data_IF_847355052082
#
_entry.id   IF_847355052082
#
_cell.length_a   1.000
_cell.length_b   1.000
_cell.length_c   1.000
_cell.angle_alpha   90.00
_cell.angle_beta   90.00
_cell.angle_gamma   90.00
#
_symmetry.space_group_name_H-M   'P 1'
#
loop_
_entity.id
_entity.type
_entity.pdbx_description
1 polymer ?
#
# COMPACT_ATOMS: atom_id res chain seq x y z
N UNK A 1 -1.80 -19.72 18.12
CA UNK A 1 -1.99 -18.85 16.98
C UNK A 1 -3.46 -19.48 17.07
N UNK A 2 -4.66 -18.55 16.66
CA UNK A 2 -5.86 -18.87 16.88
C UNK A 2 -6.41 -19.56 15.89
N UNK A 3 -7.22 -20.46 15.83
CA UNK A 3 -7.69 -21.30 15.35
C UNK A 3 -9.32 -20.93 14.29
N UNK A 4 -9.01 -19.53 13.72
CA UNK A 4 -9.83 -18.69 13.27
C UNK A 4 -10.12 -19.01 11.84
N UNK A 5 -11.10 -19.26 11.23
CA UNK A 5 -11.75 -18.99 9.67
C UNK A 5 -11.60 -17.77 9.00
N UNK A 6 -10.82 -18.07 7.92
CA UNK A 6 -10.48 -16.48 7.03
C UNK A 6 -11.89 -16.11 6.42
N UNK A 7 -12.28 -15.21 6.80
CA UNK A 7 -13.44 -14.50 6.41
C UNK A 7 -14.02 -12.80 5.72
N UNK A 8 -12.79 -12.56 5.47
CA UNK A 8 -12.92 -11.08 5.10
C UNK A 8 -11.14 -10.68 4.69
N UNK A 9 -11.18 -9.92 3.66
CA UNK A 9 -10.15 -9.45 2.53
C UNK A 9 -10.11 -7.80 3.13
N UNK A 10 -8.72 -7.62 3.19
CA UNK A 10 -8.56 -5.47 3.30
C UNK A 10 -7.75 -5.80 2.80
N UNK A 11 -7.64 -4.59 1.73
CA UNK A 11 -6.68 -4.08 0.61
C UNK A 11 -6.34 -2.70 1.41
N UNK A 12 -4.37 -2.59 1.19
CA UNK A 12 -4.36 -1.17 0.99
C UNK A 12 -4.90 -0.35 -0.40
N UNK A 13 -4.64 0.85 -0.24
CA UNK A 13 -4.88 1.53 -1.70
C UNK A 13 -3.71 1.56 -2.40
N UNK A 14 -2.64 2.50 -2.18
CA UNK A 14 -1.54 2.86 -2.41
C UNK A 14 -0.59 2.13 -2.78
N UNK A 15 0.23 1.24 -3.95
CA UNK A 15 1.22 0.74 -3.74
C UNK A 15 0.62 -0.88 -3.89
N UNK A 16 -0.45 -1.24 -3.70
CA UNK A 16 -1.07 -2.26 -3.91
C UNK A 16 -2.72 -2.73 -5.11
N UNK A 17 -3.49 -1.41 -4.89
CA UNK A 17 -4.48 -1.55 -5.40
C UNK A 17 -4.34 -0.71 -7.10
N UNK A 18 -3.68 0.33 -6.95
CA UNK A 18 -3.14 1.18 -8.11
C UNK A 18 -1.20 1.57 -7.58
N UNK A 19 -0.58 1.67 -8.58
CA UNK A 19 0.90 1.47 -8.66
C UNK A 19 0.95 3.12 -8.46
N UNK A 20 0.64 3.57 -7.50
CA UNK A 20 1.02 5.60 -7.19
C UNK A 20 2.51 5.54 -6.89
N UNK A 21 3.35 4.63 -6.49
CA UNK A 21 4.73 5.13 -6.12
C UNK A 21 5.49 5.21 -7.32
N UNK A 22 5.34 4.11 -8.40
CA UNK A 22 6.34 4.75 -9.34
C UNK A 22 5.65 5.90 -10.32
N UNK A 23 4.44 6.34 -10.28
CA UNK A 23 3.90 7.50 -10.53
C UNK A 23 4.43 8.70 -9.55
N UNK A 24 4.45 8.56 -8.33
CA UNK A 24 5.16 9.30 -7.39
C UNK A 24 7.14 9.49 -8.04
N UNK A 25 7.45 8.54 -8.25
CA UNK A 25 8.56 8.28 -8.19
C UNK A 25 8.87 9.27 -9.55
N UNK A 26 8.26 9.21 -10.60
CA UNK A 26 8.59 9.74 -12.38
C UNK A 26 8.18 11.29 -11.93
N UNK A 27 7.20 11.61 -10.69
CA UNK A 27 6.98 12.82 -10.92
C UNK A 27 8.43 13.71 -10.00
N UNK A 28 8.80 13.20 -8.85
CA UNK A 28 9.59 13.66 -8.31
C UNK A 28 11.23 13.83 -9.08
N UNK A 29 11.39 12.86 -10.00
CA UNK A 29 12.37 12.75 -10.95
C UNK A 29 12.21 14.11 -11.54
N UNK A 30 10.86 14.45 -12.44
CA UNK A 30 10.51 14.79 -13.33
C UNK A 30 10.69 16.94 -12.83
N UNK A 31 10.14 16.74 -11.41
CA UNK A 31 10.23 17.61 -10.48
C UNK A 31 11.79 18.32 -10.06
N UNK A 32 12.78 17.49 -10.25
CA UNK A 32 14.04 17.74 -10.08
C UNK A 32 14.85 18.22 -10.66
N UNK A 33 14.81 17.13 -12.22
CA UNK A 33 15.05 17.66 -12.75
C UNK A 33 14.60 19.04 -13.94
N UNK A 34 13.55 19.46 -13.49
CA UNK A 34 12.94 20.94 -13.85
C UNK A 34 14.03 21.71 -13.66
N UNK A 35 14.25 21.81 -11.68
CA UNK A 35 14.90 22.64 -11.08
C UNK A 35 16.42 22.46 -10.75
N UNK A 36 16.62 21.53 -11.62
CA UNK A 36 18.49 21.08 -11.64
C UNK A 36 18.29 20.83 -13.32
N UNK A 37 19.03 21.69 -14.20
CA UNK A 37 18.89 21.53 -15.55
C UNK A 37 20.12 20.48 -15.76
N UNK A 38 20.12 19.59 -16.12
CA UNK A 38 21.71 18.79 -16.08
C UNK A 38 22.26 17.90 -15.18
N UNK A 39 21.36 17.91 -14.52
CA UNK A 39 21.67 16.86 -13.19
C UNK A 39 21.26 15.36 -13.53
N UNK A 40 21.67 14.03 -13.23
CA UNK A 40 21.60 13.19 -13.32
C UNK A 40 20.78 12.56 -12.09
N UNK A 41 19.19 13.38 -11.82
CA UNK A 41 18.82 12.54 -10.95
C UNK A 41 17.70 11.55 -10.47
N UNK A 42 17.63 10.76 -11.81
CA UNK A 42 16.98 9.48 -11.60
C UNK A 42 18.11 8.44 -10.77
N UNK A 43 18.86 7.92 -10.72
CA UNK A 43 20.10 6.99 -10.21
C UNK A 43 20.52 7.25 -8.93
N UNK A 44 19.88 8.94 -8.67
CA UNK A 44 20.18 9.33 -7.04
C UNK A 44 19.47 9.03 -6.69
N UNK A 45 18.12 9.42 -6.84
CA UNK A 45 16.96 9.46 -6.43
C UNK A 45 16.49 7.68 -6.26
N UNK A 46 16.55 7.04 -6.69
CA UNK A 46 15.32 5.84 -7.12
C UNK A 46 15.58 4.43 -5.74
N UNK A 47 17.18 4.87 -5.58
CA UNK A 47 17.83 4.10 -4.26
C UNK A 47 17.45 4.64 -3.26
N UNK A 48 16.73 5.61 -3.09
CA UNK A 48 16.10 6.57 -1.79
C UNK A 48 14.86 6.27 -1.99
N UNK A 49 13.87 5.55 -3.10
CA UNK A 49 12.62 5.07 -2.74
C UNK A 49 12.14 4.78 -1.34
N UNK A 50 10.90 4.43 -0.90
CA UNK A 50 10.19 3.42 0.29
C UNK A 50 10.36 4.89 1.06
N UNK A 51 11.35 5.53 1.72
CA UNK A 51 11.43 6.67 2.55
C UNK A 51 10.39 7.39 2.49
N UNK A 52 10.44 8.22 3.44
CA UNK A 52 9.92 9.85 3.80
C UNK A 52 9.96 11.07 2.80
N UNK A 53 9.02 11.84 2.29
CA UNK A 53 9.55 12.25 0.46
C UNK A 53 10.37 13.11 1.20
N UNK A 54 10.31 14.20 2.14
CA UNK A 54 11.51 14.74 2.56
C UNK A 54 13.03 14.53 2.53
N UNK A 55 12.89 12.70 2.97
CA UNK A 55 14.04 12.25 2.78
C UNK A 55 14.68 12.09 1.45
N UNK A 56 13.93 11.81 0.66
CA UNK A 56 13.97 11.24 -0.61
C UNK A 56 14.35 12.77 -1.42
N UNK A 57 13.98 13.75 -1.31
CA UNK A 57 14.21 15.16 -1.90
C UNK A 57 15.41 15.76 -1.39
N UNK A 58 15.87 16.30 -0.08
CA UNK A 58 16.88 16.33 1.00
C UNK A 58 18.37 15.32 0.36
N UNK A 59 17.91 13.91 0.89
CA UNK A 59 19.01 12.82 0.18
C UNK A 59 19.49 13.40 -1.11
N UNK A 60 18.98 13.32 -2.08
CA UNK A 60 18.91 13.16 -3.41
C UNK A 60 19.33 14.41 -3.81
N UNK A 61 19.13 15.78 -3.19
CA UNK A 61 19.79 17.46 -2.80
C UNK A 61 21.39 17.03 -2.70
N UNK A 62 21.65 16.60 -1.26
CA UNK A 62 22.85 16.22 -0.67
C UNK A 62 23.87 15.81 -1.75
N UNK A 63 23.13 14.27 -2.16
CA UNK A 63 24.40 14.00 -3.19
C UNK A 63 24.54 14.59 -4.65
N UNK A 64 23.55 15.51 -5.01
CA UNK A 64 24.12 16.49 -5.88
C UNK A 64 24.43 17.39 -5.61
N UNK A 65 24.38 17.96 -4.66
CA UNK A 65 25.21 19.36 -4.38
C UNK A 65 24.42 20.22 -4.39
N UNK A 66 23.30 20.30 -4.02
CA UNK A 66 21.96 20.82 -4.12
C UNK A 66 21.16 21.27 -3.32
N UNK A 67 19.86 22.48 -3.06
CA UNK A 67 19.42 22.33 -1.94
C UNK A 67 17.88 22.34 -2.56
N UNK A 68 17.04 22.61 -1.51
CA UNK A 68 15.40 22.67 -1.78
C UNK A 68 14.99 23.29 -0.43
N UNK A 69 14.04 24.62 -1.04
CA UNK A 69 13.34 25.31 0.36
C UNK A 69 12.46 24.42 1.09
N UNK A 70 11.29 25.02 1.70
CA UNK A 70 10.76 23.92 2.31
C UNK A 70 9.43 24.37 1.06
N UNK A 71 8.85 25.37 0.54
CA UNK A 71 8.14 25.54 -0.25
C UNK A 71 8.33 24.94 -1.48
N UNK A 72 9.59 24.45 -1.63
CA UNK A 72 9.46 23.72 -3.01
C UNK A 72 9.41 22.06 -2.75
N UNK A 73 9.70 21.65 -1.69
CA UNK A 73 9.51 20.50 -0.73
C UNK A 73 8.10 20.24 -1.35
N UNK A 74 7.37 21.10 -0.08
CA UNK A 74 5.55 21.27 -0.40
C UNK A 74 4.80 21.08 -1.77
N UNK A 75 5.52 22.18 -2.75
CA UNK A 75 5.00 21.99 -3.92
C UNK A 75 5.48 20.97 -4.83
N UNK A 76 6.42 20.24 -4.55
CA UNK A 76 6.97 18.55 -5.02
C UNK A 76 5.89 18.14 -4.82
N UNK A 77 5.63 17.69 -3.52
CA UNK A 77 4.78 16.59 -2.61
C UNK A 77 3.46 16.73 -3.26
N UNK A 78 2.69 17.80 -3.34
CA UNK A 78 1.31 18.47 -3.90
C UNK A 78 1.45 17.80 -5.11
N UNK A 79 2.38 17.98 -5.94
CA UNK A 79 2.41 17.48 -7.44
C UNK A 79 2.23 16.05 -6.85
N UNK A 80 3.05 15.04 -6.92
CA UNK A 80 3.32 13.92 -6.47
C UNK A 80 1.87 13.13 -6.17
N UNK A 81 1.72 13.22 -4.67
CA UNK A 81 0.13 13.30 -4.44
C UNK A 81 -1.20 13.29 -5.21
N UNK A 82 -1.05 14.36 -5.80
CA UNK A 82 -2.09 14.61 -6.85
C UNK A 82 -1.90 13.27 -8.03
N UNK A 83 -0.91 13.24 -8.60
CA UNK A 83 -0.31 12.50 -9.82
C UNK A 83 -1.00 11.41 -9.43
N UNK A 84 -0.43 10.73 -8.30
CA UNK A 84 -0.70 9.27 -7.51
C UNK A 84 -1.88 8.92 -7.33
N UNK A 85 -2.69 9.67 -7.00
CA UNK A 85 -3.56 9.65 -7.34
C UNK A 85 -4.77 8.96 -8.82
N UNK A 86 -4.31 9.28 -9.70
CA UNK A 86 -4.45 9.09 -10.96
C UNK A 86 -3.64 7.95 -11.76
N UNK A 87 -2.89 7.77 -11.15
CA UNK A 87 -2.16 5.73 -10.93
C UNK A 87 -2.87 4.96 -11.75
N UNK A 88 -2.63 3.95 -12.67
CA UNK A 88 -3.17 2.84 -12.78
C UNK A 88 -3.34 1.56 -12.01
N UNK A 89 -4.51 0.96 -12.29
CA UNK A 89 -4.26 -0.38 -11.49
C UNK A 89 -3.16 -1.30 -11.73
N UNK A 90 -2.69 -1.92 -11.13
CA UNK A 90 -1.83 -3.04 -11.25
C UNK A 90 -2.44 -3.85 -11.73
N UNK A 91 -1.87 -4.38 -12.72
CA UNK A 91 -2.28 -5.88 -13.73
C UNK A 91 -2.88 -7.00 -12.56
N UNK A 92 -4.25 -7.18 -13.16
CA UNK A 92 -5.06 -8.60 -12.29
C UNK A 92 -5.88 -8.13 -11.01
N UNK A 93 -5.22 -6.88 -10.70
CA UNK A 93 -6.34 -6.57 -9.45
C UNK A 93 -8.12 -6.85 -9.29
N UNK A 94 -8.38 -6.18 -10.72
CA UNK A 94 -9.79 -6.58 -10.63
C UNK A 94 -10.03 -8.49 -10.70
N UNK A 95 -9.59 -8.66 -11.60
CA UNK A 95 -9.88 -10.14 -11.27
C UNK A 95 -9.47 -10.77 -10.51
N UNK A 96 -8.33 -10.47 -9.75
CA UNK A 96 -8.15 -10.88 -8.69
C UNK A 96 -9.44 -10.85 -7.67
N UNK A 97 -9.63 -9.88 -7.46
CA UNK A 97 -11.00 -9.23 -6.72
C UNK A 97 -12.41 -9.85 -6.96
N UNK A 98 -12.77 -9.85 -7.85
CA UNK A 98 -13.65 -10.95 -8.67
C UNK A 98 -13.49 -12.38 -8.42
N UNK A 99 -12.61 -13.19 -8.40
CA UNK A 99 -12.19 -14.29 -7.78
C UNK A 99 -12.37 -14.75 -6.52
N UNK A 100 -12.41 -13.36 -5.60
CA UNK A 100 -12.22 -14.09 -4.07
C UNK A 100 -13.78 -13.42 -3.78
N UNK A 101 -14.45 -14.75 -3.39
CA UNK A 101 -15.95 -14.65 -2.57
C UNK A 101 -15.92 -13.42 -1.64
N UNK A 102 -14.96 -13.75 -0.60
CA UNK A 102 -14.85 -12.60 0.87
C UNK A 102 -14.94 -11.16 0.62
N UNK A 103 -16.12 -10.94 1.57
CA UNK A 103 -16.49 -9.39 1.72
C UNK A 103 -14.82 -8.98 1.82
N UNK A 104 -15.14 -7.40 1.11
CA UNK A 104 -13.71 -6.94 0.95
C UNK A 104 -13.75 -5.20 1.77
N UNK A 105 -12.96 -4.56 2.35
CA UNK A 105 -12.53 -3.57 2.46
C UNK A 105 -11.47 -2.89 1.93
N UNK A 106 -11.64 -1.76 1.95
CA UNK A 106 -9.79 -0.82 1.93
C UNK A 106 -9.50 0.06 2.65
N UNK A 107 -8.49 -0.20 2.90
CA UNK A 107 -7.91 0.71 4.21
C UNK A 107 -6.23 1.07 4.24
N UNK A 108 -6.39 2.44 4.44
CA UNK A 108 -5.36 3.37 3.76
C UNK A 108 -4.43 4.33 4.57
N UNK A 109 -3.50 5.03 4.31
CA UNK A 109 -2.89 6.45 5.33
C UNK A 109 -3.57 7.87 4.13
N UNK A 110 -4.30 7.38 3.22
CA UNK A 110 -4.66 8.57 2.05
C UNK A 110 -6.08 8.73 2.91
N UNK A 111 -6.18 10.12 2.22
CA UNK A 111 -7.66 10.78 2.77
C UNK A 111 -8.85 10.08 2.18
N UNK A 112 -10.00 9.64 2.48
CA UNK A 112 -10.84 9.35 2.56
C UNK A 112 -11.54 9.72 1.17
N UNK A 113 -11.90 11.08 0.82
CA UNK A 113 -12.08 11.50 -0.46
C UNK A 113 -11.23 11.00 -1.74
N UNK A 114 -9.65 10.66 -1.18
CA UNK A 114 -9.09 10.84 -2.49
C UNK A 114 -9.31 9.20 -3.11
N UNK A 115 -9.42 8.31 -1.59
CA UNK A 115 -9.27 6.89 -2.07
C UNK A 115 -10.38 6.61 -2.55
N UNK A 116 -11.94 7.23 -2.24
CA UNK A 116 -13.24 7.26 -3.07
C UNK A 116 -12.73 7.61 -4.10
N UNK A 117 -12.15 8.34 -4.80
CA UNK A 117 -12.01 9.28 -6.21
C UNK A 117 -11.36 7.98 -6.98
N UNK A 118 -9.97 7.36 -6.42
CA UNK A 118 -9.74 6.49 -7.14
C UNK A 118 -10.42 4.93 -7.36
N UNK A 119 -10.91 4.80 -6.47
CA UNK A 119 -11.69 3.56 -6.55
C UNK A 119 -12.61 3.83 -7.38
N UNK A 120 -13.70 4.73 -7.45
CA UNK A 120 -14.64 4.87 -8.38
C UNK A 120 -14.23 5.60 -9.84
N UNK A 121 -12.93 5.80 -10.03
CA UNK A 121 -12.11 6.04 -11.15
C UNK A 121 -11.69 4.83 -11.95
N UNK A 122 -11.15 4.22 -10.73
CA UNK A 122 -10.41 2.73 -11.30
C UNK A 122 -11.69 1.41 -11.93
N UNK A 123 -13.19 1.59 -11.43
CA UNK A 123 -14.00 0.96 -11.32
C UNK A 123 -14.47 -0.29 -10.10
N UNK A 124 -13.02 -0.02 -8.91
CA UNK A 124 -13.02 -1.13 -7.82
C UNK A 124 -14.22 -0.72 -7.00
N UNK A 125 -14.91 0.65 -7.04
CA UNK A 125 -15.89 0.60 -5.78
C UNK A 125 -16.69 -0.24 -5.95
N UNK A 126 -17.12 -0.57 -6.99
CA UNK A 126 -17.96 -2.11 -6.66
C UNK A 126 -17.86 -3.09 -6.16
N UNK A 127 -16.09 -3.43 -4.94
CA UNK A 127 -15.99 -4.64 -4.85
C UNK A 127 -15.83 -3.82 -2.82
N UNK A 128 -15.80 -2.63 -2.94
CA UNK A 128 -15.92 -2.19 -1.42
C UNK A 128 -16.67 -1.09 -0.96
N UNK A 129 -17.74 -0.55 -1.83
CA UNK A 129 -18.59 0.21 -1.50
C UNK A 129 -18.54 1.53 -0.67
N UNK A 130 -19.11 1.57 0.68
CA UNK A 130 -18.86 2.44 1.91
C UNK A 130 -17.91 1.60 2.48
N UNK A 131 -17.44 0.57 2.68
CA UNK A 131 -16.17 -0.38 3.61
C UNK A 131 -14.65 0.36 2.96
N UNK A 132 -14.57 1.95 3.38
CA UNK A 132 -13.37 2.49 3.16
C UNK A 132 -13.03 3.24 4.30
N UNK A 133 -11.44 2.83 4.79
CA UNK A 133 -11.30 3.09 5.94
C UNK A 133 -9.74 3.79 6.07
N UNK A 134 -9.68 4.94 6.18
CA UNK A 134 -8.34 5.91 6.23
C UNK A 134 -8.12 6.68 6.98
N UNK A 135 -6.67 7.34 7.14
CA UNK A 135 -5.83 8.00 8.48
C UNK A 135 -7.39 9.09 9.15
N UNK A 136 -8.20 9.94 7.96
CA UNK A 136 -8.50 11.16 8.76
C UNK A 136 -9.51 10.87 9.59
N UNK A 137 -9.95 9.07 9.26
CA UNK A 137 -11.45 8.93 10.28
C UNK A 137 -11.68 8.01 11.52
N UNK A 138 -9.91 7.62 11.53
CA UNK A 138 -9.31 6.83 13.01
C UNK A 138 -8.40 7.88 13.85
N UNK A 139 -8.27 7.33 15.19
CA UNK A 139 -7.17 8.17 16.15
C UNK A 139 -6.07 8.24 15.67
N UNK A 140 -5.53 7.39 15.23
CA UNK A 140 -3.69 7.15 14.53
C UNK A 140 -3.97 6.09 13.87
N UNK A 141 -3.23 7.01 12.42
CA UNK A 141 -3.11 6.50 11.23
C UNK A 141 -2.16 4.90 11.55
N UNK A 142 -1.62 4.21 10.16
CA UNK A 142 -0.52 3.82 10.40
C UNK A 142 0.45 4.05 10.32
N UNK A 143 1.76 3.21 11.24
CA UNK A 143 1.66 2.07 11.78
C UNK A 143 1.09 1.51 12.98
N UNK A 144 0.07 2.24 13.31
CA UNK A 144 -0.83 1.97 14.20
C UNK A 144 -2.30 0.94 13.82
N UNK A 145 -2.97 0.44 14.46
CA UNK A 145 -3.45 -0.43 13.74
C UNK A 145 -5.07 0.07 13.68
N UNK A 146 -5.22 1.01 14.19
CA UNK A 146 -6.88 1.91 14.34
C UNK A 146 -7.56 1.84 12.91
N UNK A 147 -6.58 1.71 11.58
CA UNK A 147 -7.49 1.84 10.36
C UNK A 147 -7.80 0.50 10.36
N UNK A 148 -6.85 -0.24 10.25
CA UNK A 148 -7.39 -2.22 9.84
C UNK A 148 -8.99 -2.28 11.44
N UNK A 149 -8.10 -2.45 12.51
CA UNK A 149 -9.31 -2.38 13.39
C UNK A 149 -10.74 -1.97 13.38
N UNK A 150 -11.01 -0.50 12.39
CA UNK A 150 -11.72 -0.08 11.99
C UNK A 150 -11.95 -0.74 10.84
N UNK A 151 -11.50 -1.44 10.11
CA UNK A 151 -12.00 -2.12 8.87
C UNK A 151 -12.75 -3.38 9.12
N UNK A 152 -12.04 -4.21 10.29
CA UNK A 152 -12.76 -5.39 10.95
C UNK A 152 -14.32 -5.67 11.30
N UNK A 153 -14.36 -4.10 11.97
CA UNK A 153 -15.35 -3.97 12.86
C UNK A 153 -16.31 -3.32 12.20
N UNK A 154 -16.30 -2.78 11.20
CA UNK A 154 -16.86 -2.17 9.83
C UNK A 154 -17.48 -3.28 9.26
N UNK A 155 -16.43 -4.67 9.03
CA UNK A 155 -17.12 -6.08 8.07
C UNK A 155 -18.21 -6.98 9.05
N UNK A 156 -17.91 -6.49 10.05
CA UNK A 156 -18.36 -7.50 11.53
C UNK A 156 -17.59 -8.74 11.48
N UNK A 157 -15.88 -8.74 11.63
CA UNK A 157 -15.78 -9.73 11.58
C UNK A 157 -14.13 -9.97 12.59
N UNK A 158 -14.08 -10.77 13.33
CA UNK A 158 -12.73 -10.65 14.23
C UNK A 158 -11.66 -9.95 13.42
N UNK A 159 -10.84 -9.53 14.21
CA UNK A 159 -9.62 -9.15 13.12
C UNK A 159 -8.95 -10.43 12.81
N UNK A 160 -8.49 -11.06 13.74
CA UNK A 160 -7.98 -12.60 13.20
C UNK A 160 -8.48 -13.53 11.90
N UNK A 161 -9.82 -13.11 11.80
CA UNK A 161 -10.31 -13.58 10.49
C UNK A 161 -10.51 -12.63 9.19
N UNK A 162 -9.30 -11.84 9.42
CA UNK A 162 -8.87 -10.61 8.31
C UNK A 162 -7.64 -11.17 7.70
N UNK A 163 -7.43 -11.42 5.94
CA UNK A 163 -6.50 -11.31 5.19
C UNK A 163 -6.17 -9.98 5.15
N UNK A 164 -4.98 -9.13 5.22
CA UNK A 164 -4.08 -7.82 4.33
C UNK A 164 -3.33 -7.92 3.38
N UNK A 165 -3.47 -7.29 2.20
CA UNK A 165 -2.47 -6.88 1.35
C UNK A 165 -1.94 -5.52 1.44
N UNK A 166 -0.71 -5.54 1.77
CA UNK A 166 -0.03 -4.68 1.93
C UNK A 166 1.32 -4.34 1.09
N UNK A 167 2.03 -3.77 0.98
CA UNK A 167 3.39 -3.31 0.31
C UNK A 167 4.40 -2.45 1.13
N UNK A 168 3.77 -2.22 2.37
CA UNK A 168 4.53 -1.33 3.29
C UNK A 168 5.22 -1.59 4.60
N UNK A 169 5.87 -1.67 5.13
CA UNK A 169 6.74 -1.54 6.44
C UNK A 169 5.61 -0.77 6.87
N UNK A 170 5.08 -0.28 7.09
CA UNK A 170 4.26 0.57 8.11
C UNK A 170 3.10 0.13 8.12
N UNK A 171 2.38 -0.62 7.01
CA UNK A 171 1.01 -1.04 6.73
C UNK A 171 0.94 -2.02 7.38
N UNK A 172 2.35 -3.35 6.80
CA UNK A 172 2.47 -4.49 7.46
C UNK A 172 2.71 -4.52 9.20
N UNK A 173 3.18 -3.27 9.71
CA UNK A 173 3.11 -3.49 10.82
C UNK A 173 1.81 -3.30 11.88
N UNK A 174 1.04 -2.23 11.24
CA UNK A 174 -0.14 -1.79 11.84
C UNK A 174 -1.15 -2.91 11.65
N UNK A 175 -0.79 -3.69 10.51
CA UNK A 175 -2.36 -5.05 10.26
C UNK A 175 -1.61 -6.13 11.45
N UNK A 176 -0.75 -6.24 11.00
CA UNK A 176 0.05 -7.49 12.36
C UNK A 176 -0.04 -6.89 13.76
N UNK A 177 0.18 -5.61 14.00
CA UNK A 177 -0.38 -4.93 15.26
C UNK A 177 -2.15 -5.25 16.07
N UNK A 178 -2.66 -5.18 14.68
CA UNK A 178 -4.78 -5.08 14.54
C UNK A 178 -4.56 -7.36 14.78
N UNK A 179 -3.44 -8.10 14.70
CA UNK A 179 -3.81 -9.59 14.79
C UNK A 179 -4.13 -10.27 13.59
N UNK A 180 -3.99 -9.54 12.22
CA UNK A 180 -4.87 -10.27 11.13
C UNK A 180 -3.19 -10.89 10.48
N UNK A 181 -3.45 -11.38 9.63
CA UNK A 181 -2.40 -12.26 8.77
C UNK A 181 -2.35 -10.93 7.45
N UNK A 182 -1.42 -11.22 7.35
CA UNK A 182 -0.98 -10.27 6.28
C UNK A 182 0.00 -11.02 4.81
N UNK A 183 -0.29 -10.75 3.37
CA UNK A 183 0.13 -10.53 2.45
C UNK A 183 1.22 -9.71 2.03
N UNK A 184 2.25 -9.82 1.90
CA UNK A 184 3.19 -8.42 1.49
C UNK A 184 2.92 -8.77 -0.26
N UNK A 185 2.81 -7.64 -0.58
CA UNK A 185 2.75 -7.23 -2.57
C UNK A 185 3.81 -6.27 -2.59
N UNK A 186 4.78 -7.54 -3.55
CA UNK A 186 5.92 -6.08 -4.17
C UNK A 186 6.02 -6.09 -5.47
N UNK A 187 4.38 -6.16 -5.97
CA UNK A 187 4.77 -5.98 -7.60
C UNK A 187 5.11 -4.20 -8.06
N UNK A 188 5.32 -3.56 -7.53
CA UNK A 188 5.62 -2.42 -7.98
C UNK A 188 6.91 -2.25 -8.41
N UNK A 189 7.45 -1.69 -9.60
CA UNK A 189 8.50 -1.44 -10.21
C UNK A 189 9.44 -0.26 -9.36
N UNK A 190 8.81 0.41 -9.02
CA UNK A 190 10.29 0.97 -7.19
C UNK A 190 10.63 0.08 -6.22
N UNK A 191 10.07 -1.14 -6.19
CA UNK A 191 10.68 -1.54 -4.77
C UNK A 191 11.86 -2.43 -5.06
N UNK A 192 12.78 -2.09 -4.29
CA UNK A 192 14.00 -2.82 -4.03
C UNK A 192 14.14 -4.36 -4.27
N UNK A 193 12.59 -5.30 -4.89
CA UNK A 193 13.15 -6.48 -4.99
C UNK A 193 13.10 -7.20 -4.12
N UNK A 194 14.18 -8.05 -3.20
CA UNK A 194 14.46 -8.95 -2.43
C UNK A 194 14.52 -8.57 -1.11
N UNK A 195 15.50 -7.17 -1.07
CA UNK A 195 15.63 -6.16 0.06
C UNK A 195 14.19 -5.77 0.50
N UNK A 196 13.20 -5.46 0.03
CA UNK A 196 12.07 -5.35 0.37
C UNK A 196 11.03 -6.29 0.43
N UNK A 197 10.80 -7.63 -0.04
CA UNK A 197 10.34 -8.54 0.11
C UNK A 197 11.06 -9.13 1.84
N UNK A 198 12.26 -8.70 2.12
CA UNK A 198 12.28 -9.37 3.22
C UNK A 198 12.35 -8.87 4.70
N UNK A 199 12.31 -6.89 4.59
CA UNK A 199 11.73 -5.95 5.41
C UNK A 199 10.27 -6.29 5.35
N UNK A 200 9.74 -6.88 4.50
CA UNK A 200 8.14 -7.15 5.03
C UNK A 200 7.81 -8.32 5.76
N UNK A 201 8.66 -9.16 5.36
CA UNK A 201 8.86 -10.33 6.23
C UNK A 201 9.07 -10.15 7.78
N UNK A 202 10.07 -9.43 7.93
CA UNK A 202 10.93 -8.88 9.08
C UNK A 202 9.92 -8.42 10.21
N UNK A 203 8.84 -7.35 9.84
CA UNK A 203 8.10 -6.85 9.87
C UNK A 203 6.86 -7.70 10.43
N UNK A 204 6.48 -8.69 9.87
CA UNK A 204 5.44 -9.97 9.83
C UNK A 204 4.68 -10.11 8.63
N UNK A 205 4.95 -9.75 7.37
CA UNK A 205 4.39 -10.56 6.05
C UNK A 205 4.68 -11.78 6.43
N UNK A 206 3.35 -12.99 5.79
CA UNK A 206 3.43 -13.83 6.39
C UNK A 206 3.52 -14.85 4.83
N UNK A 207 3.29 -14.09 4.04
CA UNK A 207 3.98 -14.56 2.11
C UNK A 207 3.73 -13.22 1.86
N UNK A 208 5.00 -13.51 0.39
CA UNK A 208 5.23 -12.44 -0.52
C UNK A 208 4.77 -12.48 -1.64
N UNK A 209 4.16 -11.67 -2.53
CA UNK A 209 3.99 -12.40 -4.07
C UNK A 209 4.16 -10.87 -4.68
N UNK A 210 4.30 -10.82 -5.73
CA UNK A 210 4.80 -9.71 -6.46
C UNK A 210 4.04 -9.83 -7.91
N UNK A 211 2.84 -10.40 -7.93
CA UNK A 211 1.75 -10.89 -9.56
C UNK A 211 -0.09 -10.78 -8.36
N UNK A 212 -0.30 -9.23 -8.59
CA UNK A 212 -2.05 -9.60 -8.17
C UNK A 212 -2.62 -11.14 -8.75
N UNK A 213 -2.04 -11.27 -9.73
CA UNK A 213 -2.94 -12.87 -10.04
C UNK A 213 -2.78 -13.92 -9.48
N UNK A 214 -1.45 -14.23 -8.28
CA UNK A 214 -1.45 -14.78 -7.18
C UNK A 214 -2.05 -15.03 -6.29
N UNK A 215 -3.10 -13.31 -5.87
CA UNK A 215 -4.22 -13.57 -5.25
C UNK A 215 -4.95 -14.53 -4.40
N UNK A 216 -5.72 -14.55 -5.35
CA UNK A 216 -6.84 -15.71 -5.35
C UNK A 216 -6.47 -17.17 -4.59
N UNK A 217 -4.99 -17.65 -5.28
CA UNK A 217 -4.70 -18.80 -4.65
C UNK A 217 -3.74 -18.70 -3.24
N UNK A 218 -3.41 -17.44 -3.27
CA UNK A 218 -2.89 -17.11 -1.80
C UNK A 218 -4.02 -17.08 -1.07
N UNK A 219 -5.32 -16.32 -0.46
CA UNK A 219 -5.96 -16.32 -0.22
C UNK A 219 -6.98 -18.13 0.26
N UNK A 220 -6.99 -18.28 -1.02
CA UNK A 220 -7.54 -19.92 -0.96
C UNK A 220 -6.58 -21.18 -0.08
N UNK A 221 -5.45 -20.65 0.14
CA UNK A 221 -4.62 -21.52 0.54
C UNK A 221 -4.72 -21.30 2.33
N UNK A 222 -4.90 -19.73 2.21
CA UNK A 222 -5.11 -19.65 3.42
C UNK A 222 -6.31 -19.58 4.67
N UNK A 223 -7.67 -20.00 3.53
CA UNK A 223 -8.69 -20.30 4.02
C UNK A 223 -8.65 -21.83 4.44
N UNK A 224 -7.62 -22.84 3.79
CA UNK A 224 -8.22 -24.35 3.71
C UNK A 224 -6.99 -24.68 4.92
N UNK A 225 -5.91 -23.60 5.19
CA UNK A 225 -4.87 -23.93 6.39
C UNK A 225 -5.70 -23.80 7.40
N UNK A 226 -6.43 -22.64 7.48
CA UNK A 226 -7.43 -22.44 9.20
C UNK A 226 -8.22 -23.16 9.10
N UNK A 227 -9.16 -23.65 8.43
CA UNK A 227 -10.07 -24.64 8.18
C UNK A 227 -9.32 -26.38 8.92
N UNK A 228 -8.25 -26.68 8.38
CA UNK A 228 -7.35 -27.62 8.75
C UNK A 228 -6.80 -27.90 10.51
N UNK A 229 -6.71 -26.33 10.63
CA UNK A 229 -6.37 -26.82 12.18
C UNK A 229 -7.30 -26.09 13.09
N UNK A 230 -8.26 -26.41 12.72
CA UNK A 230 -9.98 -26.19 13.22
C UNK A 230 -10.32 -27.44 13.74
N UNK A 231 -9.99 -28.40 13.19
CA UNK A 231 -10.56 -29.87 13.24
C UNK A 231 -9.20 -30.74 13.77
#
# INVERSE_FOLDING_TARGET
MSNVAIQALICDCDGVLIDSEAVAASVLVRELEARWPGAAVAPVLMPLLGQRIERVLGGTGDALGRSLTAADVDAIRAVAEREAAEAPLFPGVTDALDAIALPKACASNSYTAVVRRVLARTGLARFFGDRIYCADIVAKPKPAPDVYLAAAQGLGVAPQACIVVEDSVTGVSAARAAGMTVLGFIGGAHVGGDAHALELREVGAQAIFDDMRMLPGLVADWMQKAEARAL
#
